data_IF_428778583694
#
_entry.id   IF_428778583694
#
_cell.length_a   1.000
_cell.length_b   1.000
_cell.length_c   1.000
_cell.angle_alpha   90.00
_cell.angle_beta   90.00
_cell.angle_gamma   90.00
#
_symmetry.space_group_name_H-M   'P 1'
#
loop_
_entity.id
_entity.type
_entity.pdbx_description
1 polymer ?
#
# COMPACT_ATOMS: atom_id res chain seq x y z
N UNK A 1 2.20 -2.85 -0.30
CA UNK A 1 2.91 -2.56 1.02
C UNK A 1 3.00 -0.55 1.10
N UNK A 2 2.10 0.02 1.84
CA UNK A 2 1.96 1.33 1.67
C UNK A 2 2.15 2.57 2.92
N UNK A 3 3.19 3.58 3.28
CA UNK A 3 3.60 4.22 3.96
C UNK A 3 2.28 5.41 4.60
N UNK A 4 1.11 5.13 3.54
CA UNK A 4 0.20 6.14 3.69
C UNK A 4 0.55 7.54 4.69
N UNK A 5 1.24 8.33 4.00
CA UNK A 5 1.88 9.62 4.19
C UNK A 5 0.50 11.02 3.89
N UNK A 6 -0.50 10.99 5.73
CA UNK A 6 -1.34 11.52 5.73
C UNK A 6 -1.35 13.16 6.31
N UNK A 7 0.03 13.20 6.92
CA UNK A 7 0.59 14.47 7.49
C UNK A 7 1.85 14.22 7.24
N UNK A 8 3.02 15.50 6.85
CA UNK A 8 4.39 15.28 6.65
C UNK A 8 5.15 15.14 8.43
N UNK A 9 4.35 15.72 9.49
CA UNK A 9 4.58 15.13 10.55
C UNK A 9 4.30 13.75 11.37
N UNK A 10 5.09 12.78 11.51
CA UNK A 10 4.80 11.33 11.95
C UNK A 10 3.56 10.87 12.89
N UNK A 11 3.68 11.89 13.61
CA UNK A 11 2.68 11.53 15.05
C UNK A 11 1.31 12.18 14.88
N UNK A 12 1.22 12.80 13.98
CA UNK A 12 0.19 13.75 12.79
C UNK A 12 -0.42 12.47 12.03
N UNK A 13 0.28 11.67 11.07
CA UNK A 13 -0.05 10.95 9.97
C UNK A 13 -0.06 9.59 10.87
N UNK A 14 0.50 9.38 12.03
CA UNK A 14 0.33 7.91 12.94
C UNK A 14 -1.46 8.17 13.33
N UNK A 15 -1.92 9.37 13.73
CA UNK A 15 -2.98 9.45 14.61
C UNK A 15 -3.96 9.13 13.94
N UNK A 16 -4.21 10.30 12.75
CA UNK A 16 -4.86 9.98 11.11
C UNK A 16 -5.35 8.39 10.51
N UNK A 17 -4.51 7.58 11.08
CA UNK A 17 -4.95 6.09 10.17
C UNK A 17 -6.09 5.43 11.11
N UNK A 18 -7.33 5.01 10.29
CA UNK A 18 -8.02 4.41 10.35
C UNK A 18 -7.49 2.96 11.32
N UNK A 19 -8.77 2.70 12.17
CA UNK A 19 -8.50 1.25 13.39
C UNK A 19 -7.61 0.01 12.27
N UNK A 20 -8.11 0.12 11.29
CA UNK A 20 -7.41 -1.33 10.42
C UNK A 20 -6.27 -1.25 10.10
N UNK A 21 -6.14 -0.07 9.71
CA UNK A 21 -4.95 0.32 9.32
C UNK A 21 -3.63 0.65 10.51
N UNK A 22 -4.07 0.98 11.68
CA UNK A 22 -3.17 1.18 12.54
C UNK A 22 -2.86 -0.31 13.33
N UNK A 23 -3.63 -1.46 13.02
CA UNK A 23 -2.99 -3.00 12.92
C UNK A 23 -2.16 -3.44 12.17
N UNK A 24 -2.56 -2.62 11.05
CA UNK A 24 -1.13 -3.56 9.99
C UNK A 24 -0.09 -2.55 9.40
N UNK A 25 -0.28 -1.54 9.95
CA UNK A 25 0.87 -0.41 9.42
C UNK A 25 1.99 -0.35 10.22
N UNK A 26 2.09 -0.63 11.81
CA UNK A 26 3.34 -1.37 12.20
C UNK A 26 4.13 -2.19 11.60
N UNK A 27 3.55 -3.54 11.09
CA UNK A 27 4.12 -4.79 10.90
C UNK A 27 4.96 -3.47 9.25
N UNK A 28 4.26 -3.06 8.26
CA UNK A 28 4.73 -3.24 7.04
C UNK A 28 5.22 -2.41 7.10
N UNK A 29 5.55 -1.38 8.18
CA UNK A 29 6.38 -0.14 8.60
C UNK A 29 8.18 -0.70 9.03
N UNK A 30 7.95 -1.85 9.85
CA UNK A 30 8.88 -2.86 10.03
C UNK A 30 9.21 -3.22 9.13
N UNK A 31 8.48 -4.11 8.20
CA UNK A 31 9.99 -4.31 7.10
C UNK A 31 9.92 -3.66 6.30
N UNK A 32 9.30 -2.74 5.71
CA UNK A 32 10.35 -1.79 5.29
C UNK A 32 11.45 -1.34 5.97
N UNK A 33 11.61 -1.04 6.93
CA UNK A 33 13.16 -0.51 7.64
C UNK A 33 14.04 -1.15 7.76
N UNK A 34 13.83 -3.03 8.18
CA UNK A 34 14.71 -4.47 7.95
C UNK A 34 14.89 -4.53 6.84
N UNK A 35 14.30 -4.21 5.60
CA UNK A 35 14.72 -4.10 3.77
C UNK A 35 15.95 -2.90 3.64
N UNK A 36 16.01 -1.78 4.51
CA UNK A 36 16.91 -1.02 4.29
C UNK A 36 18.80 -1.91 4.67
N UNK A 37 18.72 -2.14 6.01
CA UNK A 37 19.44 -2.85 6.92
C UNK A 37 20.03 -4.27 6.14
N UNK A 38 18.65 -4.71 5.07
CA UNK A 38 19.20 -5.81 4.16
C UNK A 38 19.41 -5.66 3.22
N UNK A 39 19.24 -5.22 2.70
CA UNK A 39 20.14 -4.14 1.44
C UNK A 39 21.36 -3.20 1.56
N UNK A 40 21.55 -2.82 2.61
CA UNK A 40 23.18 -1.95 3.08
C UNK A 40 23.40 -3.60 3.03
N UNK A 41 23.94 -4.25 3.31
CA UNK A 41 24.07 -5.60 3.40
C UNK A 41 24.77 -6.58 2.40
N UNK A 42 24.03 -5.87 1.12
CA UNK A 42 24.07 -6.43 -0.31
C UNK A 42 25.66 -5.89 -0.70
N UNK A 43 26.32 -6.21 -1.19
CA UNK A 43 26.99 -5.41 -1.59
C UNK A 43 27.15 -5.05 -3.15
N UNK A 44 27.64 -4.71 -4.10
CA UNK A 44 27.37 -2.86 -3.67
C UNK A 44 26.22 -2.59 -3.88
N UNK A 45 25.94 -1.90 -3.23
CA UNK A 45 24.25 -0.70 -3.22
C UNK A 45 24.95 0.77 -3.56
N UNK A 46 23.96 1.15 -4.63
CA UNK A 46 24.37 2.82 -4.83
C UNK A 46 23.83 4.00 -3.55
N UNK A 47 22.53 3.32 -2.71
CA UNK A 47 22.42 4.33 -1.95
C UNK A 47 23.04 4.61 -0.18
N UNK A 48 22.75 2.89 0.21
CA UNK A 48 23.27 2.54 1.75
C UNK A 48 24.08 1.63 1.33
N UNK A 49 25.09 1.46 2.58
CA UNK A 49 25.89 0.60 3.18
C UNK A 49 26.35 0.36 4.75
N UNK A 50 26.60 -1.02 5.24
CA UNK A 50 26.66 -1.12 6.77
C UNK A 50 28.20 -1.05 7.15
N UNK A 51 28.11 -0.02 8.40
CA UNK A 51 29.70 -0.47 8.85
C UNK A 51 30.20 -1.96 8.93
N UNK A 52 29.06 -2.64 9.83
CA UNK A 52 29.13 -4.27 10.08
C UNK A 52 28.50 -5.02 9.21
N UNK A 53 29.44 -6.08 9.22
CA UNK A 53 28.59 -6.96 7.81
C UNK A 53 27.77 -8.23 8.45
N UNK A 54 27.94 -8.36 10.01
CA UNK A 54 27.65 -9.39 11.18
C UNK A 54 26.35 -8.77 11.55
N UNK A 55 25.30 -8.05 11.71
CA UNK A 55 24.18 -7.80 11.93
C UNK A 55 23.36 -9.25 11.58
N UNK A 56 22.45 -9.15 12.40
CA UNK A 56 21.40 -9.90 11.86
C UNK A 56 19.89 -9.38 11.68
N UNK A 57 19.59 -9.27 10.96
CA UNK A 57 18.61 -8.24 10.30
C UNK A 57 17.29 -8.86 10.94
N UNK A 58 16.33 -8.53 11.96
CA UNK A 58 15.15 -9.11 12.73
C UNK A 58 13.92 -9.87 11.28
N UNK A 59 13.69 -8.97 10.21
CA UNK A 59 13.00 -9.28 9.26
C UNK A 59 13.40 -10.13 8.05
N UNK A 60 12.85 -10.69 7.37
CA UNK A 60 13.65 -11.23 5.95
C UNK A 60 12.86 -9.99 5.04
N UNK A 61 14.34 -10.15 4.11
CA UNK A 61 13.93 -9.32 3.05
C UNK A 61 12.60 -9.46 2.11
N UNK A 62 12.00 -8.35 1.97
CA UNK A 62 10.54 -8.30 0.89
C UNK A 62 10.38 -7.49 0.08
N UNK A 63 9.67 -7.88 -0.81
CA UNK A 63 9.42 -6.83 -1.84
C UNK A 63 10.66 -4.99 -2.35
N UNK A 64 11.57 -5.70 -2.37
CA UNK A 64 13.11 -4.90 -2.57
C UNK A 64 12.52 -3.89 -3.45
N UNK A 65 12.28 -3.54 -4.51
CA UNK A 65 11.73 -3.37 -5.95
C UNK A 65 10.92 -2.27 -5.28
N UNK A 66 10.26 -2.78 -4.32
CA UNK A 66 8.65 -1.39 -4.23
C UNK A 66 8.78 -0.28 -4.00
N UNK A 67 8.10 0.74 -4.67
CA UNK A 67 8.84 2.16 -4.46
C UNK A 67 9.19 2.80 -2.93
N UNK A 68 8.10 2.47 -2.07
CA UNK A 68 8.00 2.41 -0.46
C UNK A 68 9.48 2.42 0.02
N UNK A 69 10.01 0.48 -0.48
CA UNK A 69 10.97 0.53 -0.22
C UNK A 69 12.51 0.74 -0.76
N UNK A 70 11.86 1.80 -1.50
CA UNK A 70 13.42 2.38 -2.62
C UNK A 70 13.21 3.86 -1.72
N UNK A 71 12.45 4.33 -1.88
CA UNK A 71 12.46 5.70 -0.76
C UNK A 71 13.26 5.21 0.25
N UNK A 72 12.62 4.28 0.92
CA UNK A 72 12.91 4.51 2.78
C UNK A 72 14.63 4.10 2.74
N UNK A 73 15.07 3.94 1.44
CA UNK A 73 16.42 3.60 1.51
C UNK A 73 17.69 4.73 0.68
N UNK A 74 16.59 5.42 0.44
CA UNK A 74 17.41 6.65 -0.58
C UNK A 74 18.21 7.60 0.35
N UNK A 75 18.01 8.02 1.69
CA UNK A 75 18.48 8.61 2.40
C UNK A 75 17.77 8.40 4.12
N UNK A 76 19.07 8.94 4.75
CA UNK A 76 18.98 9.24 6.17
C UNK A 76 17.73 9.64 6.62
N UNK A 77 17.45 11.19 5.90
CA UNK A 77 16.44 11.40 6.45
C UNK A 77 14.97 10.75 6.27
N UNK A 78 14.63 10.26 5.07
CA UNK A 78 13.57 9.08 4.53
C UNK A 78 13.55 8.03 5.85
N UNK A 79 14.65 7.48 5.92
CA UNK A 79 14.75 6.57 6.96
C UNK A 79 14.44 7.01 8.17
N UNK A 80 14.76 8.06 8.92
CA UNK A 80 14.96 8.39 10.10
C UNK A 80 13.57 8.86 10.68
N UNK A 81 12.84 9.43 9.56
CA UNK A 81 11.04 9.96 9.34
C UNK A 81 10.13 8.57 9.29
N UNK A 82 10.84 7.78 9.02
CA UNK A 82 10.07 5.84 8.75
C UNK A 82 10.34 5.88 10.37
N UNK A 83 11.52 5.49 10.59
CA UNK A 83 11.51 5.30 11.71
C UNK A 83 11.12 5.67 12.87
N UNK A 84 10.52 7.08 13.05
CA UNK A 84 9.54 8.10 13.71
C UNK A 84 8.24 7.63 13.43
N UNK A 85 7.82 7.70 12.20
CA UNK A 85 6.50 7.45 11.82
C UNK A 85 6.15 5.68 12.69
N UNK A 86 7.03 4.76 12.28
CA UNK A 86 6.96 3.52 12.78
C UNK A 86 6.59 3.45 14.30
N UNK A 87 7.45 3.95 15.61
CA UNK A 87 7.16 4.67 16.84
C UNK A 87 5.82 5.05 16.93
N UNK A 88 5.57 6.04 16.09
CA UNK A 88 4.15 6.80 16.67
C UNK A 88 3.14 5.92 16.25
N UNK A 89 3.26 5.09 15.42
CA UNK A 89 2.32 3.61 14.40
C UNK A 89 1.79 3.29 15.77
N UNK A 90 2.79 2.54 16.49
CA UNK A 90 3.33 1.61 17.83
C UNK A 90 2.63 2.04 18.99
N UNK A 91 2.65 3.34 19.54
CA UNK A 91 2.35 4.23 20.76
C UNK A 91 0.75 4.58 20.22
N UNK A 92 0.19 4.85 19.01
CA UNK A 92 -1.13 4.65 18.59
C UNK A 92 -1.41 3.62 18.59
N UNK A 93 -0.79 2.54 18.14
CA UNK A 93 -1.80 0.99 18.36
C UNK A 93 -1.83 0.46 19.63
N UNK A 94 -0.73 0.79 20.73
CA UNK A 94 -1.09 1.03 22.25
C UNK A 94 -2.18 1.54 22.79
N UNK A 95 -2.19 3.01 22.31
CA UNK A 95 -2.86 3.47 23.16
C UNK A 95 -4.52 2.88 22.78
N UNK A 96 -4.69 2.69 21.38
CA UNK A 96 -6.38 2.16 21.23
C UNK A 96 -6.52 0.96 21.34
N UNK A 97 -5.78 0.14 21.23
CA UNK A 97 -6.06 -1.42 21.71
C UNK A 97 -5.27 -2.52 22.94
N UNK A 98 -4.82 -1.73 23.93
CA UNK A 98 -3.90 -1.45 25.09
C UNK A 98 -3.63 -2.47 25.36
N UNK A 99 -2.24 -2.84 24.14
CA UNK A 99 -1.51 -4.00 24.08
C UNK A 99 -0.59 -3.32 22.69
N UNK A 100 0.84 -4.44 23.56
CA UNK A 100 2.04 -3.73 22.36
C UNK A 100 1.79 -4.22 21.31
N UNK A 101 2.13 -3.69 19.62
CA UNK A 101 2.33 -4.23 18.60
C UNK A 101 3.64 -4.86 18.55
N UNK A 102 3.83 -6.15 17.84
CA UNK A 102 4.70 -6.90 17.86
C UNK A 102 5.78 -6.74 17.54
N UNK A 103 5.88 -5.84 16.32
CA UNK A 103 6.68 -5.17 15.58
C UNK A 103 7.55 -3.92 16.64
N UNK A 104 6.73 -3.58 17.61
CA UNK A 104 7.47 -2.46 18.05
C UNK A 104 8.83 -2.78 18.05
N UNK A 105 9.42 -3.67 18.82
CA UNK A 105 10.36 -4.12 19.08
C UNK A 105 11.45 -4.33 17.87
N UNK A 106 11.18 -4.57 16.54
CA UNK A 106 12.06 -4.59 15.37
C UNK A 106 12.45 -3.14 14.75
N UNK A 107 10.79 -2.47 14.96
CA UNK A 107 11.51 -0.84 14.75
C UNK A 107 12.44 -0.21 15.80
N UNK A 108 12.56 -0.62 16.91
CA UNK A 108 13.39 -0.13 18.37
C UNK A 108 14.26 -1.06 17.65
N UNK A 109 14.70 -2.02 16.96
CA UNK A 109 15.81 -2.43 16.86
C UNK A 109 16.33 -1.77 16.04
N UNK A 110 15.29 -1.51 14.69
CA UNK A 110 16.18 -0.31 13.94
C UNK A 110 16.55 1.04 14.29
N UNK A 111 16.12 1.20 14.94
CA UNK A 111 16.35 2.36 15.71
C UNK A 111 17.44 2.78 16.31
N UNK A 112 17.88 1.37 17.12
CA UNK A 112 19.10 1.63 17.48
C UNK A 112 20.55 1.30 16.87
N UNK A 113 19.94 0.67 16.15
CA UNK A 113 21.21 0.07 15.24
C UNK A 113 21.29 1.34 13.49
N UNK A 114 20.48 2.37 13.78
CA UNK A 114 20.21 3.30 12.41
C UNK A 114 21.56 3.69 12.33
N UNK A 115 22.80 3.76 12.97
CA UNK A 115 24.07 4.31 12.85
C UNK A 115 24.86 3.39 12.24
N UNK A 116 24.59 2.19 12.18
CA UNK A 116 25.68 1.27 11.36
C UNK A 116 25.20 1.72 10.03
N UNK A 117 24.11 1.87 9.43
CA UNK A 117 24.08 2.96 8.13
C UNK A 117 24.84 3.70 7.58
N UNK A 118 25.27 3.69 6.38
CA UNK A 118 26.06 4.79 5.58
C UNK A 118 25.03 4.96 4.63
N UNK A 119 24.56 6.09 4.54
CA UNK A 119 23.78 6.85 3.80
C UNK A 119 24.37 7.90 2.62
N UNK A 120 24.28 7.56 1.54
CA UNK A 120 24.68 8.46 0.45
C UNK A 120 23.94 10.15 0.73
N UNK A 121 23.18 10.19 0.65
CA UNK A 121 22.41 11.52 1.12
C UNK A 121 21.71 11.44 2.47
N UNK A 122 22.08 12.71 2.97
CA UNK A 122 21.29 13.04 4.73
C UNK A 122 19.94 13.79 4.43
N UNK A 123 19.48 14.34 3.64
CA UNK A 123 18.26 15.35 3.31
C UNK A 123 17.24 14.49 3.15
N UNK A 124 16.32 15.16 3.43
CA UNK A 124 15.02 14.17 3.43
C UNK A 124 14.46 14.49 2.38
N UNK A 125 14.14 13.16 1.73
CA UNK A 125 13.53 13.14 0.00
C UNK A 125 11.75 13.13 -0.42
N UNK A 126 11.45 14.32 -1.23
CA UNK A 126 9.80 14.34 -1.26
C UNK A 126 9.23 12.64 -0.92
N UNK A 127 8.36 12.73 -0.33
CA UNK A 127 7.26 11.89 -0.32
C UNK A 127 7.08 10.74 -1.24
N UNK A 128 7.15 9.76 -1.89
CA UNK A 128 6.84 8.92 -2.72
C UNK A 128 5.07 8.49 -2.45
N UNK A 129 4.88 8.52 -3.75
CA UNK A 129 3.29 8.40 -3.92
C UNK A 129 3.33 7.10 -4.70
N UNK A 130 2.81 5.74 -3.85
CA UNK A 130 2.74 4.49 -4.12
C UNK A 130 1.08 3.83 -4.35
N UNK A 131 0.64 4.90 -4.81
CA UNK A 131 -0.69 4.67 -5.28
C UNK A 131 -0.90 5.26 -6.52
N UNK A 132 -2.14 4.52 -7.27
CA UNK A 132 -2.94 4.69 -8.67
C UNK A 132 -2.64 6.06 -9.29
N UNK A 133 -1.95 6.22 -10.35
CA UNK A 133 -1.93 7.29 -10.93
C UNK A 133 -3.03 8.64 -11.11
N UNK A 134 -4.49 8.09 -10.91
CA UNK A 134 -5.78 8.39 -10.76
C UNK A 134 -5.60 9.83 -9.65
N UNK A 135 -4.77 9.53 -8.84
CA UNK A 135 -4.56 9.84 -6.99
C UNK A 135 -3.30 10.83 -7.08
N UNK A 136 -2.61 10.64 -7.90
CA UNK A 136 -0.93 11.00 -7.93
C UNK A 136 -0.79 12.86 -7.78
N UNK A 137 -0.56 13.38 -7.53
CA UNK A 137 -0.71 14.85 -7.27
C UNK A 137 0.69 15.69 -7.26
N UNK A 138 0.81 17.33 -7.05
CA UNK A 138 1.94 17.18 -6.57
C UNK A 138 2.66 17.78 -4.82
N UNK A 139 1.59 17.52 -3.82
CA UNK A 139 2.04 17.40 -2.29
C UNK A 139 1.29 15.85 -2.38
N UNK A 140 1.72 14.65 -2.32
CA UNK A 140 1.79 13.69 -1.66
C UNK A 140 1.19 13.08 -0.54
N UNK A 141 1.07 14.30 0.48
CA UNK A 141 -0.04 14.12 1.64
C UNK A 141 -1.75 14.16 1.04
N UNK A 142 -1.35 15.32 0.40
CA UNK A 142 -3.27 15.07 -0.59
C UNK A 142 -3.21 14.23 -1.37
N UNK A 143 -2.33 13.66 -1.97
CA UNK A 143 -2.20 12.42 -2.94
C UNK A 143 -2.95 11.22 -1.85
N UNK A 144 -2.35 11.27 -1.04
CA UNK A 144 -2.50 10.18 -0.08
C UNK A 144 -3.92 10.40 0.49
N UNK A 145 -4.45 11.65 0.87
CA UNK A 145 -5.80 12.09 1.77
C UNK A 145 -6.64 11.91 0.55
N UNK A 146 -6.58 12.01 -1.04
CA UNK A 146 -8.02 11.97 -1.75
C UNK A 146 -7.94 9.66 -2.19
N UNK A 147 -6.61 9.19 -2.06
CA UNK A 147 -7.07 8.00 -1.96
C UNK A 147 -7.27 7.38 -0.90
N UNK A 148 -6.92 8.09 0.51
CA UNK A 148 -7.93 7.38 1.65
C UNK A 148 -9.66 7.59 1.63
N UNK A 149 -9.84 8.95 0.71
CA UNK A 149 -11.18 9.22 0.69
C UNK A 149 -12.48 8.21 0.00
N UNK A 150 -11.07 7.92 -1.00
CA UNK A 150 -12.16 7.55 -2.22
C UNK A 150 -11.81 5.94 -2.33
N UNK A 151 -10.64 5.29 -1.56
CA UNK A 151 -10.77 3.73 -1.88
C UNK A 151 -10.42 2.83 -0.24
N UNK A 152 -10.40 4.08 0.92
CA UNK A 152 -10.12 3.25 2.55
C UNK A 152 -11.71 3.31 3.08
N UNK A 153 -12.58 4.76 2.56
CA UNK A 153 -13.23 5.24 3.56
C UNK A 153 -14.52 4.07 3.76
N UNK A 154 -14.60 2.97 3.06
CA UNK A 154 -15.85 2.12 2.65
C UNK A 154 -15.44 0.88 3.80
N UNK A 155 -14.38 1.40 4.46
CA UNK A 155 -14.11 0.27 5.53
C UNK A 155 -13.52 0.83 6.61
N UNK A 156 -13.01 2.18 6.67
CA UNK A 156 -12.26 3.56 7.74
C UNK A 156 -13.24 3.53 8.92
N UNK A 157 -12.74 3.49 10.08
CA UNK A 157 -13.43 3.36 11.10
C UNK A 157 -12.46 4.09 12.08
N UNK A 158 -12.70 4.89 13.02
CA UNK A 158 -12.05 5.68 14.32
C UNK A 158 -12.74 5.67 15.45
N UNK A 159 -13.00 3.93 15.81
CA UNK A 159 -13.46 3.67 17.01
C UNK A 159 -13.54 3.63 18.16
N UNK A 160 -11.83 3.26 18.28
CA UNK A 160 -10.86 2.97 19.40
C UNK A 160 -10.15 4.30 19.72
N UNK A 161 -11.12 5.54 20.09
CA UNK A 161 -10.21 6.58 21.04
C UNK A 161 -9.67 7.62 20.34
N UNK A 162 -10.09 7.47 19.27
CA UNK A 162 -9.92 8.80 18.32
C UNK A 162 -11.47 9.23 17.39
N UNK A 163 -11.16 10.31 17.02
CA UNK A 163 -12.00 10.39 15.68
C UNK A 163 -11.25 11.03 14.49
N UNK A 164 -12.68 10.60 13.27
CA UNK A 164 -12.05 11.12 12.07
C UNK A 164 -11.30 12.58 11.81
N UNK A 165 -10.29 12.44 10.95
CA UNK A 165 -9.46 13.48 10.69
C UNK A 165 -10.55 14.75 9.92
N UNK A 166 -10.07 15.87 10.40
CA UNK A 166 -11.13 16.96 9.89
C UNK A 166 -11.47 17.21 8.45
N UNK A 167 -9.97 16.50 7.51
CA UNK A 167 -10.14 16.42 6.05
C UNK A 167 -10.90 15.29 5.40
N UNK A 168 -11.56 14.41 6.54
CA UNK A 168 -12.86 13.66 6.63
C UNK A 168 -13.87 14.05 6.72
N UNK A 169 -14.49 14.96 7.33
CA UNK A 169 -15.93 15.76 7.96
C UNK A 169 -15.94 16.39 7.10
N UNK A 170 -14.95 17.46 6.95
CA UNK A 170 -15.18 18.36 5.64
C UNK A 170 -15.67 17.86 3.86
N UNK A 171 -14.95 16.80 3.69
CA UNK A 171 -16.05 16.24 2.89
C UNK A 171 -17.03 15.44 2.63
N UNK A 172 -17.06 14.66 4.04
CA UNK A 172 -18.59 14.24 4.48
C UNK A 172 -19.09 15.13 4.87
N UNK A 173 -19.81 15.96 3.70
CA UNK A 173 -21.26 16.41 4.15
C UNK A 173 -22.10 15.05 3.84
N UNK A 174 -23.37 14.78 4.64
CA UNK A 174 -24.16 13.57 4.19
C UNK A 174 -24.91 13.64 3.01
N UNK A 175 -24.87 14.88 2.34
CA UNK A 175 -25.00 14.12 0.73
C UNK A 175 -24.14 13.91 -0.08
N UNK A 176 -22.73 14.28 0.41
CA UNK A 176 -21.61 13.62 -0.58
C UNK A 176 -21.12 11.96 0.09
N UNK A 177 -21.42 11.72 1.13
CA UNK A 177 -21.26 10.52 1.61
C UNK A 177 -22.70 9.37 1.05
N UNK A 178 -23.91 9.96 0.64
CA UNK A 178 -24.81 9.38 -0.11
C UNK A 178 -24.44 9.02 -1.43
N UNK A 179 -23.37 10.45 -1.76
CA UNK A 179 -23.00 10.12 -3.35
C UNK A 179 -22.18 9.08 -3.65
N UNK A 180 -21.11 9.21 -2.68
CA UNK A 180 -19.92 8.44 -2.86
C UNK A 180 -20.38 6.69 -2.60
N UNK A 181 -21.34 6.14 -1.90
CA UNK A 181 -21.90 5.32 -1.59
C UNK A 181 -22.92 5.03 -3.03
N UNK A 182 -23.69 5.89 -3.96
CA UNK A 182 -24.10 5.46 -4.37
C UNK A 182 -22.81 4.89 -5.83
N UNK A 183 -22.04 5.86 -6.29
CA UNK A 183 -21.23 5.96 -7.24
C UNK A 183 -20.15 4.52 -7.02
N UNK A 184 -19.75 4.02 -5.16
CA UNK A 184 -19.44 2.95 -5.22
C UNK A 184 -19.76 1.76 -5.67
N UNK A 185 -21.70 2.02 -5.18
CA UNK A 185 -22.47 0.74 -5.99
C UNK A 185 -22.79 0.99 -7.45
N UNK A 186 -22.70 2.01 -7.64
CA UNK A 186 -22.19 1.95 -9.63
C UNK A 186 -21.60 1.18 -10.16
N UNK A 187 -20.29 1.82 -9.65
CA UNK A 187 -19.21 0.99 -9.95
C UNK A 187 -19.13 -0.28 -9.78
N UNK A 188 -19.58 -1.03 -8.62
CA UNK A 188 -19.56 -2.80 -8.30
C UNK A 188 -20.32 -3.08 -9.51
N UNK A 189 -22.08 -2.23 -9.36
CA UNK A 189 -22.92 -3.26 -10.42
C UNK A 189 -21.94 -3.27 -12.19
N UNK A 190 -21.29 -1.81 -12.30
CA UNK A 190 -20.36 -1.83 -14.08
C UNK A 190 -19.48 -2.78 -13.83
N UNK A 191 -18.71 -3.25 -13.36
CA UNK A 191 -17.69 -4.59 -12.69
C UNK A 191 -18.12 -5.34 -12.60
N UNK A 192 -19.17 -6.03 -11.96
CA UNK A 192 -20.18 -7.43 -11.47
C UNK A 192 -20.81 -7.69 -13.07
N UNK A 193 -20.91 -7.17 -14.04
CA UNK A 193 -22.02 -6.97 -15.67
C UNK A 193 -21.30 -7.22 -16.63
N UNK A 194 -19.50 -6.24 -16.41
CA UNK A 194 -18.41 -6.71 -17.38
C UNK A 194 -17.79 -7.87 -17.24
N UNK A 195 -17.71 -8.03 -15.70
CA UNK A 195 -17.20 -10.02 -15.45
C UNK A 195 -18.31 -10.71 -15.89
N UNK A 196 -19.69 -10.53 -15.38
CA UNK A 196 -20.51 -11.85 -16.08
C UNK A 196 -20.62 -11.59 -17.30
N UNK A 197 -20.58 -10.11 -18.03
CA UNK A 197 -20.82 -10.54 -20.03
C UNK A 197 -18.89 -11.27 -20.19
N UNK A 198 -18.07 -11.36 -19.74
CA UNK A 198 -16.37 -12.08 -20.02
C UNK A 198 -17.01 -13.17 -19.76
N UNK A 199 -17.60 -13.75 -18.51
CA UNK A 199 -17.65 -15.13 -18.24
C UNK A 199 -18.57 -16.17 -18.98
N UNK A 200 -20.09 -15.15 -19.46
CA UNK A 200 -20.66 -15.63 -20.71
C UNK A 200 -20.07 -16.13 -21.67
N UNK A 201 -19.04 -14.97 -22.56
CA UNK A 201 -18.13 -15.20 -23.72
C UNK A 201 -17.43 -16.04 -23.60
N UNK A 202 -16.94 -16.52 -22.38
CA UNK A 202 -15.79 -17.99 -22.02
C UNK A 202 -16.71 -19.04 -22.29
N UNK A 203 -17.76 -18.53 -21.87
CA UNK A 203 -18.90 -20.33 -21.55
C UNK A 203 -19.11 -20.34 -22.70
N UNK A 204 -19.44 -19.46 -23.44
CA UNK A 204 -20.24 -19.83 -25.43
C UNK A 204 -18.73 -20.48 -25.75
N UNK A 205 -17.83 -20.13 -25.66
CA UNK A 205 -16.24 -20.07 -26.59
C UNK A 205 -15.92 -21.57 -25.86
N UNK A 206 -16.50 -22.20 -24.68
CA UNK A 206 -16.02 -23.33 -24.40
C UNK A 206 -17.11 -24.87 -24.75
N UNK A 207 -18.09 -24.11 -24.94
CA UNK A 207 -19.48 -24.92 -25.80
C UNK A 207 -19.03 -24.90 -27.04
N UNK A 208 -19.13 -23.84 -27.72
CA UNK A 208 -18.35 -23.93 -29.20
C UNK A 208 -17.50 -24.85 -29.46
N UNK A 209 -16.76 -24.70 -28.92
CA UNK A 209 -15.24 -25.50 -28.80
C UNK A 209 -15.70 -26.75 -28.68
N UNK A 210 -16.20 -27.26 -27.71
CA UNK A 210 -16.87 -28.69 -27.93
C UNK A 210 -17.58 -29.10 -28.61
N UNK A 211 -17.94 -28.57 -29.28
CA UNK A 211 -19.16 -28.45 -30.57
C UNK A 211 -18.32 -28.68 -31.85
N UNK A 212 -16.65 -28.33 -31.76
CA UNK A 212 -15.97 -28.38 -33.36
C UNK A 212 -16.01 -27.44 -33.78
N UNK A 213 -16.75 -25.96 -33.59
CA UNK A 213 -16.54 -24.80 -34.31
C UNK A 213 -15.08 -24.60 -34.19
N UNK A 214 -14.86 -23.53 -35.65
CA UNK A 214 -13.26 -23.64 -35.21
C UNK A 214 -13.01 -22.32 -34.54
N UNK A 215 -11.32 -21.87 -34.06
CA UNK A 215 -10.88 -20.73 -33.39
C UNK A 215 -11.34 -19.78 -33.84
N UNK A 216 -11.07 -19.49 -35.21
CA UNK A 216 -11.68 -17.82 -35.95
C UNK A 216 -13.44 -17.64 -36.07
N UNK A 217 -13.72 -18.82 -36.16
CA UNK A 217 -15.13 -18.55 -36.11
C UNK A 217 -15.79 -17.71 -34.66
N UNK A 218 -15.04 -18.54 -33.61
CA UNK A 218 -15.57 -18.36 -32.20
C UNK A 218 -14.90 -16.96 -31.71
N UNK A 219 -13.74 -16.47 -32.28
CA UNK A 219 -13.20 -15.24 -32.38
C UNK A 219 -13.95 -14.12 -32.58
N UNK A 220 -14.59 -14.50 -33.64
CA UNK A 220 -15.29 -13.11 -34.49
C UNK A 220 -16.73 -13.16 -33.84
N UNK A 221 -17.34 -14.26 -33.05
CA UNK A 221 -18.55 -14.69 -32.61
C UNK A 221 -18.73 -14.03 -31.15
N UNK A 222 -17.56 -13.93 -30.17
CA UNK A 222 -17.88 -14.02 -29.26
C UNK A 222 -16.11 -12.56 -28.86
N UNK A 223 -16.22 -11.64 -29.50
CA UNK A 223 -15.07 -10.70 -29.32
C UNK A 223 -13.68 -11.36 -28.60
N UNK A 224 -13.59 -12.54 -28.38
CA UNK A 224 -12.19 -12.89 -27.44
C UNK A 224 -11.25 -13.21 -28.45
N UNK A 225 -10.15 -12.75 -28.24
CA UNK A 225 -8.74 -13.08 -28.62
C UNK A 225 -8.41 -14.74 -29.12
N UNK A 226 -7.64 -14.63 -30.25
CA UNK A 226 -7.47 -15.97 -30.87
C UNK A 226 -7.00 -17.29 -29.42
N UNK A 227 -5.58 -16.12 -28.52
CA UNK A 227 -5.06 -16.10 -27.41
C UNK A 227 -5.75 -16.68 -26.71
N UNK A 228 -6.87 -15.96 -26.17
CA UNK A 228 -7.65 -16.13 -24.85
C UNK A 228 -8.46 -17.74 -25.30
N UNK A 229 -8.79 -17.89 -26.46
CA UNK A 229 -9.69 -18.84 -27.03
C UNK A 229 -8.66 -20.44 -26.90
N UNK A 230 -7.26 -19.75 -27.34
CA UNK A 230 -6.79 -20.94 -27.30
C UNK A 230 -6.08 -21.88 -26.20
N UNK A 231 -6.09 -20.95 -24.77
CA UNK A 231 -6.11 -21.43 -23.51
C UNK A 231 -7.52 -21.92 -22.94
N UNK A 232 -8.67 -21.86 -23.43
CA UNK A 232 -9.44 -22.52 -23.03
C UNK A 232 -9.67 -24.45 -23.60
N UNK A 233 -8.46 -24.58 -24.42
CA UNK A 233 -8.36 -26.09 -24.72
C UNK A 233 -7.83 -26.87 -23.99
N UNK A 234 -7.22 -26.69 -22.96
CA UNK A 234 -7.04 -27.21 -21.79
C UNK A 234 -8.12 -27.83 -20.98
#
# INVERSE_FOLDING_TARGET
MNIFVLDENPEIAAKMLCDKHIVKMPLETAQLLSNVFSIALKAPNPFVSVIDQDIEVPYKLTHSNHPCSLWARQSKGNFCWLIEYGKELCKEYTQRYKRKHKSEEVINWCDSNKDLLIFRSTDMQAFIQALPDQYKCSSAVEAYRRYYLKEKMRFAKWENGREAPDWIICYTTPQLIQLINREAIQIGHEKGRAEGRKAEKIEVAKNSLKAGVSIDVIAEITDLSLDEIAQLQE
#
